data_IF_945259073419
#
_entry.id   IF_945259073419
#
_cell.length_a   1.000
_cell.length_b   1.000
_cell.length_c   1.000
_cell.angle_alpha   90.00
_cell.angle_beta   90.00
_cell.angle_gamma   90.00
#
_symmetry.space_group_name_H-M   'P 1'
#
loop_
_entity.id
_entity.type
_entity.pdbx_description
1 polymer ?
#
# COMPACT_ATOMS: atom_id res chain seq x y z
N UNK A 1 -0.16 -4.40 20.10
CA UNK A 1 0.92 -3.81 20.67
C UNK A 1 1.30 -3.21 19.91
N UNK A 2 1.76 -1.88 20.31
CA UNK A 2 2.58 -0.80 18.98
C UNK A 2 3.91 -0.80 19.36
N UNK A 3 4.50 -0.63 17.93
CA UNK A 3 5.95 -0.30 17.76
C UNK A 3 6.33 0.88 17.43
N UNK A 4 6.99 1.28 18.24
CA UNK A 4 7.97 2.65 18.30
C UNK A 4 8.66 2.99 16.77
N UNK A 5 8.26 3.84 16.16
CA UNK A 5 9.04 3.88 14.64
C UNK A 5 9.65 5.65 14.89
N UNK A 6 10.89 5.36 14.70
CA UNK A 6 11.63 6.52 14.16
C UNK A 6 12.15 6.63 12.73
N UNK A 7 12.22 7.88 12.07
CA UNK A 7 12.53 8.54 11.33
C UNK A 7 13.01 9.60 11.48
N UNK A 8 14.48 9.40 10.54
CA UNK A 8 15.90 10.13 11.17
C UNK A 8 15.48 11.44 10.16
N UNK A 9 15.78 13.04 9.78
CA UNK A 9 15.60 13.63 9.08
C UNK A 9 16.26 13.80 7.91
N UNK A 10 17.39 12.63 7.32
CA UNK A 10 17.84 12.70 6.55
C UNK A 10 17.32 11.59 5.21
N UNK A 11 15.83 10.86 6.17
CA UNK A 11 15.51 9.71 5.26
C UNK A 11 14.34 10.59 5.10
N UNK A 12 13.42 11.49 5.73
CA UNK A 12 12.61 12.27 5.21
C UNK A 12 12.95 13.57 4.73
N UNK A 13 13.72 14.05 4.15
CA UNK A 13 14.09 14.65 3.18
C UNK A 13 14.28 13.97 2.03
N UNK A 14 13.82 13.02 1.88
CA UNK A 14 14.01 11.89 0.69
C UNK A 14 12.68 11.58 0.43
N UNK A 15 11.85 12.12 1.26
CA UNK A 15 10.14 11.70 0.99
C UNK A 15 9.59 12.82 0.37
N UNK A 16 8.85 12.04 -1.19
CA UNK A 16 8.22 13.22 -2.23
C UNK A 16 6.89 13.49 -1.06
N UNK A 17 6.42 13.16 -0.23
CA UNK A 17 5.18 13.74 0.38
C UNK A 17 5.57 13.65 1.93
N UNK A 18 4.51 14.59 2.21
CA UNK A 18 5.02 14.83 4.21
C UNK A 18 3.58 14.07 4.59
N UNK A 19 3.79 12.79 5.69
CA UNK A 19 2.89 12.50 6.35
C UNK A 19 2.14 13.11 6.92
N UNK A 20 0.50 12.60 7.10
CA UNK A 20 -0.09 13.72 7.87
C UNK A 20 -1.00 12.79 8.82
N UNK A 21 -1.95 13.29 9.84
CA UNK A 21 -2.37 12.48 10.61
C UNK A 21 -3.71 12.07 10.36
N UNK A 22 -3.55 10.70 10.60
CA UNK A 22 -4.85 9.39 9.78
C UNK A 22 -4.10 9.47 8.69
N UNK A 23 -2.66 9.28 7.94
CA UNK A 23 -2.90 8.98 7.04
C UNK A 23 -2.00 7.28 7.00
N UNK A 24 -2.65 6.05 6.50
CA UNK A 24 -2.40 4.96 6.39
C UNK A 24 -0.75 4.77 5.56
N UNK A 25 0.38 4.31 6.16
CA UNK A 25 1.37 4.61 5.49
C UNK A 25 2.45 3.32 5.45
N UNK A 26 2.98 3.11 4.40
CA UNK A 26 4.24 1.39 4.24
C UNK A 26 4.96 2.07 4.39
N UNK A 27 6.12 1.69 5.49
CA UNK A 27 7.07 1.86 6.13
C UNK A 27 8.16 0.71 5.63
N UNK A 28 9.17 0.85 5.33
CA UNK A 28 10.56 -0.10 5.39
C UNK A 28 11.96 0.66 5.91
N UNK A 29 12.16 -0.48 6.53
CA UNK A 29 13.90 -0.24 7.78
C UNK A 29 13.95 -1.40 8.24
N UNK A 30 14.94 -0.97 9.33
CA UNK A 30 15.23 -1.95 10.17
C UNK A 30 14.97 -1.99 11.30
N UNK A 31 14.48 -2.98 12.06
CA UNK A 31 13.81 -3.33 13.65
C UNK A 31 15.23 -3.60 14.67
N UNK A 32 15.23 -2.89 15.73
CA UNK A 32 16.22 -3.08 16.44
C UNK A 32 15.17 -3.23 17.78
N UNK A 33 15.99 -4.26 18.72
CA UNK A 33 15.36 -4.60 19.87
C UNK A 33 16.35 -4.76 21.11
N UNK A 34 15.78 -3.68 21.75
CA UNK A 34 16.48 -3.41 23.24
C UNK A 34 15.98 -4.20 24.34
N UNK A 35 17.06 -5.25 24.66
CA UNK A 35 16.81 -6.60 25.41
C UNK A 35 16.82 -6.31 26.91
N UNK A 36 17.18 -5.03 27.29
CA UNK A 36 17.34 -4.12 28.08
C UNK A 36 16.05 -3.95 28.92
N UNK A 37 14.85 -3.31 27.91
CA UNK A 37 13.24 -3.11 28.17
C UNK A 37 12.38 -3.71 27.61
N UNK A 38 12.42 -4.91 26.62
CA UNK A 38 11.78 -5.54 26.00
C UNK A 38 11.20 -4.50 24.60
N UNK A 39 11.24 -3.46 24.58
CA UNK A 39 10.91 -2.59 23.66
C UNK A 39 11.45 -2.91 22.31
N UNK A 40 10.66 -3.07 20.83
CA UNK A 40 10.75 -2.77 19.62
C UNK A 40 10.79 -1.57 19.39
N UNK A 41 11.70 -1.27 18.72
CA UNK A 41 12.18 -0.03 17.59
C UNK A 41 12.23 -0.11 16.53
N UNK A 42 11.42 0.24 15.24
CA UNK A 42 12.04 0.32 13.69
C UNK A 42 12.43 1.48 13.52
N UNK A 43 13.64 1.26 12.86
CA UNK A 43 14.15 3.01 12.02
C UNK A 43 13.96 2.57 10.59
N UNK A 44 13.06 3.45 10.52
CA UNK A 44 12.08 3.73 8.67
C UNK A 44 13.60 4.28 7.81
N UNK A 45 13.63 3.38 6.66
CA UNK A 45 14.42 4.37 5.84
C UNK A 45 13.71 4.68 4.78
N UNK A 46 12.40 4.03 4.13
CA UNK A 46 11.79 4.69 3.54
C UNK A 46 10.28 4.60 4.01
N UNK A 47 9.13 5.16 3.41
CA UNK A 47 7.92 5.73 4.01
C UNK A 47 7.37 5.44 2.52
N UNK A 48 5.95 5.05 1.92
CA UNK A 48 5.31 5.27 1.08
C UNK A 48 3.84 5.99 1.47
N UNK A 49 3.21 6.53 1.24
CA UNK A 49 1.83 6.16 1.26
C UNK A 49 1.19 5.00 0.97
N UNK A 50 -0.06 4.31 2.19
CA UNK A 50 -0.52 3.18 1.87
C UNK A 50 -1.98 3.74 0.88
N UNK A 51 -1.09 3.33 -0.17
CA UNK A 51 -2.19 4.07 -1.38
C UNK A 51 -3.29 2.78 -1.26
N UNK A 52 -4.44 3.39 -1.25
CA UNK A 52 -5.48 2.73 -1.02
C UNK A 52 -5.58 2.61 -3.67
N UNK A 53 -5.01 3.64 -3.91
CA UNK A 53 -4.96 3.86 -4.77
C UNK A 53 -4.14 3.15 -5.77
N UNK A 54 -2.93 2.36 -4.75
CA UNK A 54 -2.04 1.05 -5.74
C UNK A 54 -3.34 0.44 -6.78
N UNK A 55 -3.95 -0.42 -5.66
CA UNK A 55 -4.66 -1.25 -5.79
C UNK A 55 -6.28 -1.15 -6.50
N UNK A 56 -6.40 -0.05 -6.06
CA UNK A 56 -7.76 0.84 -6.62
C UNK A 56 -7.37 1.19 -8.23
N UNK A 57 -6.32 1.41 -8.82
CA UNK A 57 -5.95 1.94 -10.13
C UNK A 57 -6.03 0.85 -10.52
N UNK A 58 -4.77 -0.06 -9.99
CA UNK A 58 -5.23 -1.49 -10.61
C UNK A 58 -6.04 -2.00 -10.96
N UNK A 59 -7.37 -1.96 -10.04
CA UNK A 59 -8.73 -2.43 -9.80
C UNK A 59 -9.39 -1.81 -11.59
N UNK A 60 -9.46 -0.30 -11.40
CA UNK A 60 -10.14 0.40 -12.31
C UNK A 60 -9.50 0.33 -13.74
N UNK A 61 -8.23 0.28 -13.61
CA UNK A 61 -7.40 -0.10 -14.87
C UNK A 61 -7.90 -1.23 -15.57
N UNK A 62 -8.48 -2.47 -14.10
CA UNK A 62 -8.73 -3.92 -14.46
C UNK A 62 -9.93 -4.12 -15.26
N UNK A 63 -10.87 -3.14 -14.68
CA UNK A 63 -12.65 -3.06 -14.62
C UNK A 63 -12.51 -2.63 -16.25
N UNK A 64 -11.94 -1.21 -16.22
CA UNK A 64 -11.86 -0.81 -17.48
C UNK A 64 -11.54 -1.36 -18.64
N UNK A 65 -10.54 -2.19 -18.31
CA UNK A 65 -9.95 -3.68 -19.95
C UNK A 65 -10.98 -4.57 -20.12
N UNK A 66 -11.71 -5.15 -19.03
CA UNK A 66 -12.44 -6.00 -18.97
C UNK A 66 -13.91 -5.51 -19.24
N UNK A 67 -14.43 -4.56 -19.05
CA UNK A 67 -15.70 -3.89 -19.72
C UNK A 67 -15.45 -3.73 -21.37
N UNK A 68 -14.09 -2.87 -21.70
CA UNK A 68 -13.73 -2.37 -23.00
C UNK A 68 -13.79 -3.81 -23.78
N UNK A 69 -13.21 -5.13 -22.86
CA UNK A 69 -12.98 -6.18 -23.92
C UNK A 69 -14.67 -6.91 -24.24
N UNK A 70 -15.48 -6.43 -23.84
CA UNK A 70 -16.95 -6.91 -24.33
C UNK A 70 -16.93 -8.23 -23.34
N UNK A 71 -16.55 -8.72 -22.61
CA UNK A 71 -16.79 -10.58 -22.33
C UNK A 71 -18.11 -10.58 -21.85
N UNK A 72 -18.84 -9.25 -21.34
CA UNK A 72 -20.14 -9.09 -20.97
C UNK A 72 -21.25 -8.68 -21.74
N UNK A 73 -20.67 -8.59 -23.13
CA UNK A 73 -21.91 -8.52 -24.59
C UNK A 73 -22.90 -9.43 -24.39
N UNK A 74 -24.08 -8.99 -24.41
CA UNK A 74 -24.89 -10.19 -24.73
C UNK A 74 -24.86 -10.83 -26.09
N UNK A 75 -23.96 -10.68 -27.18
CA UNK A 75 -23.84 -11.36 -28.30
C UNK A 75 -23.08 -12.45 -28.03
N UNK A 76 -21.93 -12.41 -26.96
CA UNK A 76 -21.00 -13.75 -26.84
C UNK A 76 -21.64 -14.75 -25.64
N UNK A 77 -22.63 -14.35 -25.06
CA UNK A 77 -23.28 -15.20 -24.06
C UNK A 77 -23.77 -16.39 -24.71
N UNK A 78 -23.12 -17.70 -24.32
CA UNK A 78 -23.34 -18.36 -25.01
C UNK A 78 -24.78 -19.56 -23.75
N UNK A 79 -25.93 -20.23 -24.41
CA UNK A 79 -26.70 -20.72 -23.13
C UNK A 79 -26.00 -21.55 -22.24
N UNK A 80 -26.46 -21.78 -21.22
CA UNK A 80 -26.02 -22.56 -20.27
C UNK A 80 -26.51 -23.75 -20.56
N UNK A 81 -25.15 -24.85 -20.62
CA UNK A 81 -25.81 -26.43 -21.29
C UNK A 81 -26.39 -26.88 -20.04
N UNK A 82 -27.54 -27.64 -20.35
CA UNK A 82 -28.18 -28.46 -19.30
C UNK A 82 -26.91 -29.48 -18.48
#
# INVERSE_FOLDING_TARGET
AKIKCVMFKNYCSNLKFMPEDGMSVIVSGNISLYERDGQYQIYVENMQPDGIGALYIAYEQLKKKLEAEGIFDRQHKKPIPK
#
